data_IF_107733641637
#
_entry.id   IF_107733641637
#
_cell.length_a   1.000
_cell.length_b   1.000
_cell.length_c   1.000
_cell.angle_alpha   90.00
_cell.angle_beta   90.00
_cell.angle_gamma   90.00
#
_symmetry.space_group_name_H-M   'P 1'
#
loop_
_entity.id
_entity.type
_entity.pdbx_description
1 polymer ?
#
# COMPACT_ATOMS: atom_id res chain seq x y z
N UNK A 1 7.50 -2.51 -28.64
CA UNK A 1 7.28 -3.19 -27.70
C UNK A 1 7.98 -3.36 -26.91
N UNK A 2 9.30 -3.69 -27.38
CA UNK A 2 10.05 -4.15 -25.96
C UNK A 2 10.80 -3.00 -25.43
N UNK A 3 10.28 -1.76 -25.94
CA UNK A 3 10.77 -0.03 -24.48
C UNK A 3 9.64 -0.24 -23.45
N UNK A 4 8.34 -0.58 -23.90
CA UNK A 4 7.59 -0.13 -23.29
C UNK A 4 7.54 -1.42 -22.00
N UNK A 5 7.65 -2.51 -22.63
CA UNK A 5 8.02 -3.70 -21.64
C UNK A 5 8.51 -3.28 -20.32
N UNK A 6 9.83 -2.81 -20.79
CA UNK A 6 10.88 -2.41 -19.79
C UNK A 6 10.53 -1.24 -18.96
N UNK A 7 9.61 0.08 -19.06
CA UNK A 7 9.23 1.11 -18.98
C UNK A 7 8.60 0.63 -17.72
N UNK A 8 7.12 -0.67 -17.89
CA UNK A 8 6.34 -1.37 -17.17
C UNK A 8 7.47 -1.95 -16.03
N UNK A 9 8.49 -2.74 -16.08
CA UNK A 9 9.46 -3.36 -15.24
C UNK A 9 9.80 -2.23 -14.64
N UNK A 10 10.85 -1.40 -14.65
CA UNK A 10 11.07 -0.50 -13.89
C UNK A 10 10.14 -0.21 -12.92
N UNK A 11 8.96 0.58 -13.45
CA UNK A 11 7.95 1.12 -12.56
C UNK A 11 7.69 0.22 -11.55
N UNK A 12 7.37 -1.44 -12.12
CA UNK A 12 7.06 -2.59 -11.27
C UNK A 12 7.70 -2.65 -9.64
N UNK A 13 9.28 -2.71 -10.23
CA UNK A 13 10.41 -2.89 -9.05
C UNK A 13 10.83 -1.20 -8.21
N UNK A 14 10.00 -0.33 -9.24
CA UNK A 14 10.41 1.00 -8.29
C UNK A 14 9.01 1.01 -6.71
N UNK A 15 7.98 0.66 -7.27
CA UNK A 15 6.45 0.56 -6.48
C UNK A 15 6.63 -0.55 -5.42
N UNK A 16 7.35 -1.93 -5.86
CA UNK A 16 7.58 -2.30 -4.58
C UNK A 16 8.76 -2.61 -4.09
N UNK A 17 9.58 -1.53 -4.27
CA UNK A 17 10.62 -1.28 -3.35
C UNK A 17 10.44 -0.01 -2.57
N UNK A 18 9.27 0.99 -2.87
CA UNK A 18 8.87 1.87 -1.55
C UNK A 18 8.03 1.36 -1.00
N UNK A 19 7.18 0.33 -1.14
CA UNK A 19 6.57 -0.25 -0.04
C UNK A 19 6.91 -0.41 1.19
N UNK A 20 8.18 -0.67 1.21
CA UNK A 20 8.67 -0.91 2.51
C UNK A 20 9.18 0.52 3.38
N UNK A 21 9.38 1.35 2.64
CA UNK A 21 9.44 2.80 3.05
C UNK A 21 8.28 3.59 3.54
N UNK A 22 7.32 3.55 2.68
CA UNK A 22 6.05 3.92 3.14
C UNK A 22 5.43 3.21 4.17
N UNK A 23 5.99 2.34 4.40
CA UNK A 23 4.99 1.61 5.75
C UNK A 23 6.29 1.29 6.96
N UNK A 24 7.22 1.73 6.64
CA UNK A 24 7.60 2.01 8.29
C UNK A 24 7.88 3.54 8.42
N UNK A 25 7.39 4.26 7.72
CA UNK A 25 6.95 5.87 8.13
C UNK A 25 5.45 5.74 8.88
N UNK A 26 4.41 4.63 8.04
CA UNK A 26 3.43 4.48 8.80
C UNK A 26 3.30 3.87 10.40
N UNK A 27 4.45 3.12 10.52
CA UNK A 27 4.31 2.71 11.45
C UNK A 27 5.32 3.51 12.53
N UNK A 28 5.90 4.37 12.24
CA UNK A 28 6.79 5.16 13.09
C UNK A 28 5.49 6.61 13.27
N UNK A 29 4.56 6.62 12.61
CA UNK A 29 3.74 7.92 12.64
C UNK A 29 2.55 6.88 14.24
N UNK A 30 1.87 5.58 13.58
CA UNK A 30 1.48 5.35 14.80
C UNK A 30 1.61 4.98 16.06
N UNK A 31 3.39 4.23 16.11
CA UNK A 31 3.83 4.03 16.90
C UNK A 31 4.58 5.50 17.89
N UNK A 32 4.03 6.90 17.06
CA UNK A 32 4.92 8.32 17.58
C UNK A 32 3.64 9.26 18.27
N UNK A 33 2.33 8.66 18.28
CA UNK A 33 1.54 10.10 18.30
C UNK A 33 0.28 9.53 19.77
N UNK A 34 0.53 9.60 21.00
CA UNK A 34 0.14 10.17 21.68
C UNK A 34 0.74 11.72 22.86
N UNK A 35 1.12 12.72 22.20
CA UNK A 35 2.13 13.66 23.07
C UNK A 35 1.30 14.17 24.45
N UNK A 36 -0.58 14.19 24.15
CA UNK A 36 -1.56 15.12 24.90
C UNK A 36 -2.19 14.13 25.87
N UNK A 37 -1.25 12.94 26.09
CA UNK A 37 -2.17 11.44 26.73
C UNK A 37 -0.95 12.02 28.10
N UNK A 38 0.32 11.93 27.70
CA UNK A 38 1.01 12.19 28.73
C UNK A 38 1.84 13.65 29.20
N UNK A 39 1.55 14.81 28.27
CA UNK A 39 2.05 16.24 29.11
C UNK A 39 0.66 17.05 27.86
N UNK A 40 -0.73 17.28 28.81
CA UNK A 40 -1.77 18.02 28.85
C UNK A 40 -1.50 19.42 28.59
N UNK A 41 -0.51 19.89 29.01
CA UNK A 41 0.11 21.28 28.68
C UNK A 41 0.28 21.46 27.06
N UNK A 42 0.86 20.46 26.28
CA UNK A 42 1.32 20.31 24.77
C UNK A 42 0.16 19.88 24.18
N UNK A 43 -1.37 19.66 24.29
CA UNK A 43 -2.35 19.53 23.31
C UNK A 43 -2.38 20.26 21.91
N UNK A 44 -1.59 21.17 22.15
CA UNK A 44 -1.41 21.98 20.77
C UNK A 44 -0.37 21.83 20.09
N UNK A 45 0.71 20.87 20.22
CA UNK A 45 1.90 20.49 19.33
C UNK A 45 1.21 19.12 18.22
N UNK A 46 -0.43 18.25 18.73
CA UNK A 46 -0.72 17.62 17.17
C UNK A 46 -1.46 18.78 16.47
N UNK A 47 -1.32 19.54 16.81
CA UNK A 47 -2.69 20.63 16.18
C UNK A 47 -1.70 22.27 15.19
N UNK A 48 -0.23 21.94 15.70
CA UNK A 48 0.60 22.95 14.86
C UNK A 48 1.07 23.08 13.84
N UNK A 49 1.82 21.56 13.12
CA UNK A 49 2.36 21.72 12.07
C UNK A 49 2.61 20.74 11.05
N UNK A 50 3.27 19.58 11.76
CA UNK A 50 3.85 18.54 10.91
C UNK A 50 2.81 17.00 10.83
N UNK A 51 2.29 16.44 12.12
CA UNK A 51 2.10 14.96 11.46
C UNK A 51 0.75 14.98 10.94
N UNK A 52 -0.42 15.42 10.85
CA UNK A 52 -1.49 15.33 10.19
C UNK A 52 -0.97 15.08 8.82
N UNK A 53 -0.08 16.45 8.43
CA UNK A 53 0.39 16.14 7.17
C UNK A 53 1.15 14.95 6.59
N UNK A 54 2.03 15.17 7.76
CA UNK A 54 2.54 13.73 7.19
C UNK A 54 1.87 12.35 6.89
N UNK A 55 1.26 12.55 8.10
CA UNK A 55 0.05 10.71 7.86
C UNK A 55 -1.11 10.92 6.62
N UNK A 56 -1.41 12.37 6.10
CA UNK A 56 -2.31 12.62 5.11
C UNK A 56 -1.43 11.75 3.79
N UNK A 57 -0.08 12.57 4.00
CA UNK A 57 0.59 11.85 2.54
C UNK A 57 1.43 10.60 2.85
N UNK A 58 1.26 9.89 4.04
CA UNK A 58 2.22 9.11 4.00
C UNK A 58 0.54 7.95 3.41
N UNK A 59 -0.60 8.20 3.68
CA UNK A 59 -2.13 7.35 3.50
C UNK A 59 -2.13 7.72 1.96
N UNK A 60 -1.72 8.52 1.72
CA UNK A 60 -1.92 8.62 -0.05
C UNK A 60 -1.11 8.13 -0.48
N UNK A 61 0.15 8.12 0.09
CA UNK A 61 1.78 7.43 -0.54
C UNK A 61 1.10 6.30 -0.91
N UNK A 62 0.99 5.16 0.76
CA UNK A 62 0.32 3.80 1.06
C UNK A 62 -0.70 3.33 -0.22
N UNK A 63 -1.52 4.55 -0.52
CA UNK A 63 -2.78 4.08 -1.53
C UNK A 63 -2.27 4.00 -3.33
N UNK A 64 -1.28 5.10 -3.62
CA UNK A 64 -0.26 4.84 -4.70
C UNK A 64 0.04 3.34 -5.06
N UNK A 65 1.31 3.37 -3.80
CA UNK A 65 2.14 2.45 -4.03
C UNK A 65 0.89 0.55 -4.07
N UNK A 66 -0.17 0.69 -3.40
CA UNK A 66 -1.14 -0.63 -3.63
C UNK A 66 -1.64 -0.15 -4.79
N UNK A 67 -1.92 0.93 -5.46
CA UNK A 67 -2.46 1.01 -6.94
C UNK A 67 -1.42 0.56 -7.60
N UNK A 68 -0.23 1.24 -8.02
CA UNK A 68 0.79 0.97 -8.60
C UNK A 68 1.15 -1.22 -8.50
N UNK A 69 0.95 -1.45 -7.20
CA UNK A 69 1.32 -3.20 -7.33
C UNK A 69 0.29 -3.49 -8.07
N UNK A 70 -1.19 -3.15 -7.62
CA UNK A 70 -2.20 -4.10 -8.23
C UNK A 70 -2.26 -3.88 -9.75
N UNK A 71 -2.12 -2.65 -10.55
CA UNK A 71 -2.07 -2.03 -11.97
C UNK A 71 -0.88 -3.34 -12.44
N UNK A 72 0.47 -3.52 -11.79
CA UNK A 72 1.26 -4.23 -12.73
C UNK A 72 0.84 -5.74 -12.60
N UNK A 73 0.34 -6.10 -11.66
CA UNK A 73 0.21 -7.26 -11.94
C UNK A 73 -1.41 -7.74 -13.08
N UNK A 74 -1.96 -6.95 -12.73
CA UNK A 74 -3.23 -6.89 -13.89
C UNK A 74 -2.53 -6.86 -15.22
N UNK A 75 -1.89 -5.71 -15.60
CA UNK A 75 -1.04 -5.25 -16.83
C UNK A 75 -0.06 -7.14 -17.56
N UNK A 76 0.92 -7.64 -16.20
CA UNK A 76 1.67 -8.97 -16.73
C UNK A 76 0.89 -9.99 -17.10
N UNK A 77 -0.38 -9.83 -17.18
CA UNK A 77 -0.86 -10.98 -17.68
C UNK A 77 -0.58 -12.38 -17.29
N UNK A 78 -1.20 -13.30 -17.86
CA UNK A 78 -0.64 -14.98 -17.29
C UNK A 78 1.00 -15.39 -17.90
N UNK A 79 1.47 -14.36 -18.67
CA UNK A 79 2.86 -14.77 -18.84
C UNK A 79 3.79 -14.36 -18.74
N UNK A 80 4.75 -15.35 -17.75
CA UNK A 80 5.89 -15.94 -17.92
C UNK A 80 6.43 -15.67 -16.47
N UNK A 81 5.93 -14.98 -14.97
CA UNK A 81 6.15 -15.37 -13.61
C UNK A 81 5.43 -16.21 -13.17
N UNK A 82 5.75 -17.02 -12.12
CA UNK A 82 5.05 -17.91 -11.37
C UNK A 82 4.34 -17.24 -10.42
N UNK A 83 2.65 -17.71 -10.30
CA UNK A 83 2.14 -17.11 -9.39
C UNK A 83 2.53 -16.64 -7.80
N UNK A 84 2.01 -15.42 -7.59
CA UNK A 84 2.33 -14.75 -6.39
C UNK A 84 1.23 -14.06 -5.97
N UNK A 85 1.23 -14.22 -3.93
CA UNK A 85 0.18 -13.52 -3.33
C UNK A 85 -0.75 -12.56 -3.88
N UNK A 86 -0.67 -11.20 -4.83
CA UNK A 86 -1.17 -10.58 -5.48
C UNK A 86 -1.81 -11.28 -6.81
N UNK A 87 -1.04 -11.93 -7.72
CA UNK A 87 -1.83 -12.91 -8.51
C UNK A 87 -2.62 -13.65 -8.24
N UNK A 88 -3.01 -14.21 -6.80
CA UNK A 88 -3.96 -15.09 -6.24
C UNK A 88 -4.91 -14.25 -5.89
N UNK A 89 -4.52 -13.09 -4.92
CA UNK A 89 -5.96 -12.43 -4.71
C UNK A 89 -6.75 -11.57 -5.78
N UNK A 90 -6.28 -10.97 -6.96
CA UNK A 90 -6.47 -10.87 -8.39
C UNK A 90 -7.46 -12.20 -8.67
N UNK A 91 -6.99 -13.21 -8.79
CA UNK A 91 -7.69 -14.43 -9.63
C UNK A 91 -8.94 -14.62 -8.76
N UNK A 92 -8.91 -14.65 -6.90
CA UNK A 92 -10.31 -14.84 -6.39
C UNK A 92 -10.84 -13.95 -6.56
N UNK A 93 -11.06 -12.66 -7.09
CA UNK A 93 -11.46 -11.20 -7.38
C UNK A 93 -12.29 -11.64 -8.52
N UNK A 94 -11.64 -11.76 -9.93
CA UNK A 94 -12.23 -12.31 -10.37
C UNK A 94 -12.94 -13.27 -10.86
N UNK A 95 -12.48 -14.43 -10.22
CA UNK A 95 -13.71 -15.72 -10.17
C UNK A 95 -14.73 -15.57 -9.66
N UNK A 96 -15.03 -14.28 -8.57
CA UNK A 96 -16.33 -14.12 -8.26
C UNK A 96 -17.23 -14.85 -7.24
N UNK A 97 -16.79 -16.05 -6.62
CA UNK A 97 -17.06 -17.17 -6.31
C UNK A 97 -17.06 -17.32 -4.44
N UNK A 98 -16.93 -16.03 -4.21
CA UNK A 98 -16.85 -15.21 -2.90
C UNK A 98 -18.27 -15.16 -2.16
N UNK A 99 -18.66 -15.38 -1.47
CA UNK A 99 -20.53 -14.66 -0.72
C UNK A 99 -20.51 -13.46 0.00
N UNK A 100 -19.09 -12.72 0.03
CA UNK A 100 -18.79 -11.38 -0.50
C UNK A 100 -17.77 -11.11 -0.84
N UNK A 101 -17.90 -10.27 -1.88
CA UNK A 101 -17.12 -9.69 -3.08
C UNK A 101 -15.83 -9.25 -2.64
N UNK A 102 -14.71 -9.60 -2.56
CA UNK A 102 -13.35 -9.05 -2.93
C UNK A 102 -13.16 -7.92 -3.94
N UNK A 103 -13.93 -6.67 -3.05
CA UNK A 103 -13.81 -5.47 -4.17
C UNK A 103 -12.01 -4.94 -3.69
N UNK A 104 -11.77 -3.85 -5.04
CA UNK A 104 -10.33 -3.36 -5.16
C UNK A 104 -10.10 -2.15 -3.53
N UNK A 105 -10.87 -1.54 -2.90
CA UNK A 105 -10.55 -1.90 -1.39
C UNK A 105 -10.17 -2.49 -0.66
N UNK A 106 -10.89 -3.85 -0.52
CA UNK A 106 -10.53 -4.67 0.28
C UNK A 106 -9.03 -5.47 -0.37
N UNK A 107 -9.02 -5.42 -1.80
CA UNK A 107 -7.55 -6.61 -2.03
C UNK A 107 -6.71 -5.34 -1.63
N UNK A 108 -6.32 -4.25 -1.86
CA UNK A 108 -5.85 -3.32 -1.53
C UNK A 108 -5.53 -3.19 0.46
N UNK A 109 -6.60 -3.22 0.66
CA UNK A 109 -5.89 -3.83 2.32
C UNK A 109 -5.75 -5.27 2.75
N UNK A 110 -5.58 -6.05 2.11
CA UNK A 110 -5.36 -7.07 2.45
C UNK A 110 -3.86 -7.50 1.66
N UNK A 111 -3.52 -6.53 0.83
CA UNK A 111 -2.22 -6.78 0.69
C UNK A 111 -1.36 -5.89 1.00
N UNK A 112 -1.53 -4.39 1.66
CA UNK A 112 -1.01 -3.51 3.32
C UNK A 112 -1.11 -4.29 4.36
N UNK A 113 -2.01 -5.37 4.86
CA UNK A 113 -1.62 -6.50 5.62
C UNK A 113 -0.28 -7.05 5.51
N UNK A 114 -0.73 -7.97 4.33
CA UNK A 114 0.62 -9.09 4.42
C UNK A 114 1.75 -8.30 4.38
N UNK A 115 1.74 -7.03 3.88
CA UNK A 115 3.41 -6.79 3.55
C UNK A 115 3.65 -5.22 4.84
N UNK A 116 2.80 -5.34 5.74
CA UNK A 116 3.10 -4.28 7.06
C UNK A 116 3.44 -5.43 7.71
N UNK A 117 3.66 -6.83 7.44
CA UNK A 117 4.35 -7.72 8.79
C UNK A 117 3.16 -8.39 9.38
N UNK A 118 1.90 -8.82 9.47
CA UNK A 118 0.77 -9.29 9.63
C UNK A 118 1.69 -10.62 10.06
#
# INVERSE_FOLDING_TARGET
>A
MEHVDRLLQSIAADSSNRLPEVLEEAQRLFAGFDVGEFFPELGWVNSVTGLRRRLEKNLEDLRVVCDEIIREHEERGEEGKGEDFVDVLLRVQRSGGLEVPLTADNLKAVVLFFFSGG
#
